data_IF_279583157184
#
_entry.id   IF_279583157184
#
_cell.length_a   1.000
_cell.length_b   1.000
_cell.length_c   1.000
_cell.angle_alpha   90.00
_cell.angle_beta   90.00
_cell.angle_gamma   90.00
#
_symmetry.space_group_name_H-M   'P 1'
#
loop_
_entity.id
_entity.type
_entity.pdbx_description
1 polymer ?
#
# COMPACT_ATOMS: atom_id res chain seq x y z
N UNK A 1 -18.56 -7.07 23.58
CA UNK A 1 -18.65 -7.00 22.77
C UNK A 1 -17.79 -7.97 22.10
N UNK A 2 -17.86 -8.62 21.68
CA UNK A 2 -16.76 -9.41 20.53
C UNK A 2 -16.88 -8.72 19.58
N UNK A 3 -14.88 -8.41 19.33
CA UNK A 3 -14.39 -7.71 18.35
C UNK A 3 -14.36 -8.61 17.31
N UNK A 4 -14.37 -8.28 15.67
CA UNK A 4 -13.48 -9.10 14.56
C UNK A 4 -12.65 -8.52 14.17
N UNK A 5 -11.56 -8.93 13.60
CA UNK A 5 -10.13 -8.61 13.03
C UNK A 5 -9.97 -9.10 12.08
N UNK A 6 -9.46 -8.60 10.93
CA UNK A 6 -8.98 -8.91 9.62
C UNK A 6 -7.59 -8.75 9.58
N UNK A 7 -6.22 -9.50 9.16
CA UNK A 7 -5.38 -8.97 9.00
C UNK A 7 -4.68 -9.46 7.52
N UNK A 8 -3.69 -8.63 7.40
CA UNK A 8 -3.09 -8.95 6.09
C UNK A 8 -1.67 -8.95 5.60
N UNK A 9 -0.43 -9.23 5.15
CA UNK A 9 0.20 -9.24 4.69
C UNK A 9 0.87 -9.38 3.69
N UNK A 10 1.57 -8.52 3.68
CA UNK A 10 2.11 -7.78 2.34
C UNK A 10 3.33 -7.36 2.09
N UNK A 11 4.59 -7.33 0.84
CA UNK A 11 5.74 -6.69 0.98
C UNK A 11 5.66 -6.18 -0.55
N UNK A 12 5.29 -4.69 0.30
CA UNK A 12 5.23 -3.24 -1.10
C UNK A 12 5.72 -2.58 -0.33
N UNK A 13 5.14 -1.46 -1.43
CA UNK A 13 5.47 0.05 -0.87
C UNK A 13 4.05 0.96 -0.98
N UNK A 14 3.16 0.32 -1.22
CA UNK A 14 1.65 0.94 -1.00
C UNK A 14 0.63 0.37 -0.91
N UNK A 15 -0.31 0.30 -0.12
CA UNK A 15 -1.71 -0.03 -0.24
C UNK A 15 -2.83 0.73 -0.03
N UNK A 16 -4.40 -0.12 -0.96
CA UNK A 16 -5.67 0.39 -0.43
C UNK A 16 -6.51 0.22 -0.25
N UNK A 17 -7.00 0.08 0.71
CA UNK A 17 -8.40 -1.31 1.16
C UNK A 17 -9.91 -0.60 0.69
N UNK A 18 -10.38 -1.32 0.09
CA UNK A 18 -11.93 -1.10 -0.46
C UNK A 18 -12.94 -1.87 0.65
N UNK A 19 -13.97 -1.11 1.18
CA UNK A 19 -15.15 -1.80 1.74
C UNK A 19 -16.24 -1.81 0.21
N UNK A 20 -17.21 -2.98 1.14
CA UNK A 20 -19.03 -2.49 0.42
C UNK A 20 -19.30 -2.12 1.79
N UNK A 21 -20.02 -0.91 1.26
CA UNK A 21 -20.78 0.07 2.15
C UNK A 21 -22.49 -0.73 2.54
N UNK A 22 -23.31 -0.44 2.80
CA UNK A 22 -24.24 -0.98 2.78
C UNK A 22 -25.17 0.29 3.80
N UNK A 23 -26.36 1.07 3.32
CA UNK A 23 -26.74 1.69 3.51
C UNK A 23 -28.04 1.64 4.86
N UNK A 24 -28.97 1.14 4.40
CA UNK A 24 -30.40 0.85 4.22
C UNK A 24 -30.58 -0.94 4.13
N UNK A 25 -30.72 -1.88 4.62
CA UNK A 25 -31.26 -3.47 3.82
C UNK A 25 -32.24 -3.95 4.88
N UNK A 26 -32.84 -3.04 5.72
CA UNK A 26 -33.94 -2.99 6.08
C UNK A 26 -34.35 -2.91 8.37
N UNK A 27 -35.45 -3.22 8.55
CA UNK A 27 -35.40 -2.54 9.71
C UNK A 27 -34.58 -3.61 11.06
N UNK A 28 -33.85 -3.01 11.75
CA UNK A 28 -33.33 -3.77 12.66
C UNK A 28 -32.21 -4.75 12.66
N UNK A 29 -31.46 -3.84 10.90
CA UNK A 29 -30.46 -4.60 10.68
C UNK A 29 -29.26 -3.41 10.61
N UNK A 30 -28.05 -3.66 11.57
CA UNK A 30 -26.60 -2.73 11.63
C UNK A 30 -26.28 -2.61 10.26
N UNK A 31 -25.74 -1.37 9.76
CA UNK A 31 -25.19 -1.08 8.72
C UNK A 31 -23.52 -0.32 8.71
N UNK A 32 -23.87 0.13 10.26
CA UNK A 32 -22.70 1.16 11.12
C UNK A 32 -21.31 0.57 10.68
N UNK A 33 -20.34 0.94 9.82
CA UNK A 33 -19.29 0.29 10.05
C UNK A 33 -18.23 1.43 10.62
N UNK A 34 -17.89 1.04 11.54
CA UNK A 34 -16.26 1.08 12.15
C UNK A 34 -15.39 0.14 12.20
N UNK A 35 -14.49 0.75 12.11
CA UNK A 35 -13.14 -0.11 11.77
C UNK A 35 -11.38 1.02 12.28
N UNK A 36 -10.51 0.54 12.69
CA UNK A 36 -9.45 0.68 13.63
C UNK A 36 -8.57 0.62 11.86
N UNK A 37 -7.56 1.11 11.49
CA UNK A 37 -6.72 0.57 10.70
C UNK A 37 -5.20 0.67 11.18
N UNK A 38 -4.31 -0.42 11.51
CA UNK A 38 -3.13 -0.20 12.31
C UNK A 38 -2.34 -1.21 11.41
N UNK A 39 -1.45 -0.35 10.78
CA UNK A 39 -0.14 -0.49 9.86
C UNK A 39 1.14 -1.10 10.39
N UNK A 40 1.88 -1.74 10.38
CA UNK A 40 3.12 -2.19 11.33
C UNK A 40 2.88 -2.11 12.77
N UNK A 41 1.74 -2.28 13.46
CA UNK A 41 1.55 -2.16 14.80
C UNK A 41 1.73 -0.34 15.32
N UNK A 42 1.26 0.70 14.32
CA UNK A 42 1.67 2.16 14.78
C UNK A 42 0.36 2.64 14.98
N UNK A 43 -0.20 3.42 15.56
CA UNK A 43 -1.20 4.31 16.01
C UNK A 43 -2.59 3.99 14.82
N UNK A 44 -3.20 3.46 15.40
CA UNK A 44 -4.74 2.81 14.78
C UNK A 44 -5.59 4.76 14.11
N UNK A 45 -5.43 3.97 12.69
CA UNK A 45 -6.46 5.11 11.68
C UNK A 45 -7.99 4.86 12.15
N UNK A 46 -8.50 5.85 13.14
CA UNK A 46 -9.96 5.42 12.82
C UNK A 46 -11.03 5.31 11.65
N UNK A 47 -11.87 4.76 10.81
CA UNK A 47 -12.40 4.99 9.60
C UNK A 47 -14.45 4.46 10.32
N UNK A 48 -15.04 5.82 9.40
CA UNK A 48 -16.65 5.64 10.15
C UNK A 48 -17.40 5.92 8.62
N UNK A 49 -18.44 4.89 8.75
CA UNK A 49 -19.84 4.99 7.46
C UNK A 49 -20.72 5.11 8.41
N UNK A 50 -21.60 5.82 8.26
CA UNK A 50 -22.77 6.43 8.94
C UNK A 50 -23.68 6.44 7.87
N UNK A 51 -24.81 5.42 8.28
CA UNK A 51 -26.02 4.36 7.13
C UNK A 51 -27.20 5.49 6.93
N UNK A 52 -27.62 5.64 6.04
CA UNK A 52 -28.55 6.64 5.89
C UNK A 52 -29.06 5.91 5.08
N UNK A 53 -30.88 6.65 4.94
CA UNK A 53 -32.23 6.13 4.20
C UNK A 53 -32.23 5.62 3.38
N UNK A 54 -30.99 5.40 2.26
CA UNK A 54 -30.63 4.55 1.16
C UNK A 54 -30.93 3.46 0.73
N UNK A 55 -31.69 2.64 0.22
CA UNK A 55 -31.57 1.30 -0.11
C UNK A 55 -30.22 0.69 -1.32
N UNK A 56 -29.67 1.65 -1.84
CA UNK A 56 -28.26 1.97 -1.89
C UNK A 56 -26.57 1.44 -1.62
N UNK A 57 -26.51 0.29 -2.40
CA UNK A 57 -25.06 -0.63 -1.64
C UNK A 57 -23.83 -0.20 -2.40
N UNK A 58 -23.32 0.15 -1.73
CA UNK A 58 -22.16 1.39 -2.15
C UNK A 58 -20.69 0.09 -2.30
N UNK A 59 -20.01 0.32 -3.76
CA UNK A 59 -19.11 -0.91 -4.07
C UNK A 59 -17.91 0.13 -4.08
N UNK A 60 -17.06 -0.71 -4.04
CA UNK A 60 -15.45 0.05 -4.39
C UNK A 60 -15.09 1.39 -3.72
N UNK A 61 -15.89 1.31 -2.42
CA UNK A 61 -15.66 2.61 -1.45
C UNK A 61 -13.94 2.32 -0.62
N UNK A 62 -13.00 3.29 -1.01
CA UNK A 62 -11.82 3.66 -0.49
C UNK A 62 -11.71 3.70 0.92
N UNK A 63 -11.64 2.94 1.61
CA UNK A 63 -11.46 2.93 3.39
C UNK A 63 -10.20 3.24 4.25
N UNK A 64 -9.38 3.13 3.74
CA UNK A 64 -7.90 3.46 4.28
C UNK A 64 -6.70 3.34 2.84
N UNK A 65 -5.99 4.02 3.10
CA UNK A 65 -5.34 4.26 1.85
C UNK A 65 -3.43 4.80 2.61
N UNK A 66 -2.01 3.93 1.90
CA UNK A 66 -1.13 4.12 2.73
C UNK A 66 -0.15 4.26 1.52
N UNK A 67 0.51 4.96 0.82
CA UNK A 67 1.88 5.26 -0.02
C UNK A 67 2.67 5.39 0.84
N UNK A 68 4.20 5.36 -0.38
CA UNK A 68 5.85 5.59 0.23
C UNK A 68 5.61 4.80 1.53
N UNK A 69 5.43 3.80 1.10
CA UNK A 69 5.81 2.96 2.77
C UNK A 69 7.43 2.10 1.96
N UNK A 70 8.43 2.03 3.23
CA UNK A 70 9.82 1.00 2.72
C UNK A 70 9.24 -0.20 1.64
N UNK A 71 9.80 -0.67 0.60
CA UNK A 71 9.64 -1.97 0.68
C UNK A 71 9.82 -3.01 0.85
N UNK A 72 9.22 -4.04 2.08
CA UNK A 72 9.53 -4.62 2.76
C UNK A 72 8.42 -5.13 3.26
N UNK A 73 8.23 -5.83 4.11
CA UNK A 73 7.22 -7.10 4.97
C UNK A 73 6.15 -6.08 5.53
N UNK A 74 5.07 -5.99 5.61
CA UNK A 74 4.13 -5.10 6.32
C UNK A 74 2.85 -5.34 6.51
N UNK A 75 2.24 -5.73 8.03
CA UNK A 75 1.20 -6.24 8.40
C UNK A 75 0.20 -4.96 8.64
N UNK A 76 -1.21 -5.16 7.75
CA UNK A 76 -2.42 -4.02 8.12
C UNK A 76 -3.48 -5.22 9.02
N UNK A 77 -3.60 -4.49 9.82
CA UNK A 77 -4.81 -5.13 10.83
C UNK A 77 -6.17 -4.02 10.50
N UNK A 78 -6.92 -4.37 10.23
CA UNK A 78 -8.61 -3.91 10.78
C UNK A 78 -9.19 -4.43 11.52
N UNK A 79 -9.42 -3.87 12.78
CA UNK A 79 -10.03 -4.29 14.00
C UNK A 79 -11.57 -3.53 14.00
N UNK A 80 -12.41 -3.98 14.94
CA UNK A 80 -13.20 -3.52 15.27
C UNK A 80 -13.46 -3.39 16.87
N UNK A 81 -12.45 -3.74 17.07
CA UNK A 81 -11.80 -3.52 18.64
C UNK A 81 -11.98 -2.03 19.51
N UNK A 82 -12.39 -1.81 20.49
CA UNK A 82 -12.30 -0.45 21.06
C UNK A 82 -13.28 0.04 20.69
N UNK A 83 -14.85 -0.11 19.66
CA UNK A 83 -15.99 0.54 18.82
C UNK A 83 -16.94 0.58 19.84
N UNK A 84 -17.87 1.42 19.97
CA UNK A 84 -18.80 1.13 21.09
C UNK A 84 -20.30 1.02 19.78
N UNK A 85 -20.79 -0.32 20.14
CA UNK A 85 -22.05 -0.65 19.69
C UNK A 85 -21.56 -1.79 18.66
N UNK A 86 -22.91 -2.39 17.93
CA UNK A 86 -22.83 -3.38 16.99
C UNK A 86 -22.85 -2.59 15.81
N UNK A 87 -21.38 -2.99 14.95
CA UNK A 87 -21.00 -2.10 14.01
C UNK A 87 -21.21 -4.24 12.65
N UNK A 88 -20.87 -3.91 11.35
CA UNK A 88 -21.24 -4.04 10.13
C UNK A 88 -19.75 -4.02 9.87
N UNK A 89 -18.90 -4.53 9.01
CA UNK A 89 -17.45 -4.35 8.17
C UNK A 89 -17.79 -5.46 7.52
N UNK A 90 -17.65 -5.26 5.52
CA UNK A 90 -17.79 -5.48 4.55
C UNK A 90 -16.51 -5.60 3.94
N UNK A 91 -15.44 -6.40 4.06
CA UNK A 91 -14.05 -6.24 3.29
C UNK A 91 -14.33 -6.76 1.76
N UNK A 92 -14.12 -5.62 1.09
CA UNK A 92 -14.05 -6.29 -0.49
C UNK A 92 -12.62 -6.71 -1.22
N UNK A 93 -11.78 -5.93 -1.71
CA UNK A 93 -10.70 -6.13 -1.80
C UNK A 93 -9.87 -5.26 -0.84
N UNK A 94 -8.47 -5.63 -1.06
CA UNK A 94 -6.99 -4.65 -1.31
C UNK A 94 -6.36 -4.62 -2.77
N UNK A 95 -5.36 -3.66 -2.71
CA UNK A 95 -4.67 -3.26 -3.74
C UNK A 95 -3.21 -3.33 -3.02
N UNK A 96 -1.81 -3.84 -3.00
CA UNK A 96 -0.89 -3.27 -2.35
C UNK A 96 -0.04 -3.08 -4.41
N UNK A 97 1.01 -2.41 -4.04
CA UNK A 97 2.72 -2.08 -5.10
C UNK A 97 3.51 -2.68 -4.67
N UNK A 98 4.56 -3.40 -5.26
CA UNK A 98 5.87 -3.00 -4.37
C UNK A 98 7.04 -3.21 -5.76
N UNK A 99 7.89 -2.56 -5.45
CA UNK A 99 9.61 -2.48 -6.59
C UNK A 99 9.84 -3.63 -6.49
N UNK A 100 9.99 -4.06 -7.85
CA UNK A 100 11.13 -5.32 -7.82
C UNK A 100 12.44 -4.52 -8.58
N UNK A 101 13.37 -4.59 -7.81
CA UNK A 101 14.54 -4.46 -8.10
C UNK A 101 15.10 -5.45 -8.52
N UNK A 102 15.26 -5.54 -10.22
CA UNK A 102 15.65 -6.67 -10.62
C UNK A 102 17.26 -6.57 -10.49
N UNK A 103 17.42 -8.18 -9.57
CA UNK A 103 18.93 -8.51 -9.26
C UNK A 103 19.46 -8.33 -10.57
N UNK A 104 20.18 -7.51 -11.30
CA UNK A 104 21.43 -7.21 -12.09
C UNK A 104 22.03 -8.23 -12.32
N UNK A 105 22.15 -9.09 -13.54
CA UNK A 105 22.23 -10.44 -13.78
C UNK A 105 23.42 -10.61 -13.57
N UNK A 106 24.04 -11.29 -12.46
CA UNK A 106 25.33 -11.92 -11.53
C UNK A 106 25.38 -12.42 -13.00
N UNK A 107 27.06 -12.25 -13.60
CA UNK A 107 27.61 -13.08 -14.44
C UNK A 107 27.76 -14.52 -14.46
N UNK A 108 27.52 -15.13 -14.45
CA UNK A 108 27.83 -16.62 -14.21
C UNK A 108 29.00 -17.10 -14.52
N UNK A 109 30.10 -16.86 -13.51
CA UNK A 109 30.81 -17.67 -13.19
C UNK A 109 31.13 -18.84 -14.02
N UNK A 110 31.76 -18.96 -15.12
CA UNK A 110 31.51 -20.29 -15.74
C UNK A 110 33.40 -20.74 -15.43
N UNK A 111 33.51 -22.31 -14.43
CA UNK A 111 34.70 -22.04 -14.05
C UNK A 111 35.25 -22.66 -15.29
N UNK A 112 35.85 -22.10 -16.14
CA UNK A 112 36.96 -23.03 -17.52
C UNK A 112 38.56 -22.50 -16.61
N UNK A 113 38.41 -24.05 -16.90
CA UNK A 113 40.15 -24.10 -15.94
C UNK A 113 41.06 -24.49 -17.01
N UNK A 114 41.80 -22.71 -17.48
CA UNK A 114 43.26 -22.69 -18.15
C UNK A 114 43.83 -21.91 -17.57
N UNK A 115 45.21 -22.40 -17.49
CA UNK A 115 46.31 -22.02 -16.78
C UNK A 115 47.10 -20.43 -17.58
N UNK A 116 47.74 -20.04 -16.83
CA UNK A 116 48.00 -18.51 -17.07
C UNK A 116 49.06 -17.95 -17.95
N UNK A 117 49.25 -17.10 -18.35
CA UNK A 117 50.42 -16.55 -19.64
C UNK A 117 49.99 -15.04 -19.48
N UNK A 118 51.40 -14.46 -18.81
CA UNK A 118 51.56 -13.18 -18.50
C UNK A 118 51.48 -11.82 -19.35
N UNK A 119 51.06 -10.64 -19.28
CA UNK A 119 51.55 -9.65 -19.35
C UNK A 119 50.69 -8.17 -18.97
N UNK A 120 51.65 -7.31 -18.58
CA UNK A 120 51.07 -6.27 -17.57
C UNK A 120 50.20 -5.14 -17.98
N UNK A 121 49.47 -4.59 -17.17
CA UNK A 121 49.64 -2.92 -16.96
C UNK A 121 48.76 -2.04 -16.74
N UNK A 122 48.96 -1.15 -15.17
CA UNK A 122 47.92 0.02 -14.75
C UNK A 122 46.74 0.27 -14.21
N UNK A 123 47.01 0.48 -12.99
CA UNK A 123 46.18 0.92 -12.09
C UNK A 123 45.30 1.85 -12.63
N UNK A 124 43.46 1.76 -12.43
CA UNK A 124 43.10 2.98 -11.28
C UNK A 124 41.53 2.36 -10.87
N UNK A 125 42.12 3.22 -9.91
CA UNK A 125 40.24 2.77 -9.32
C UNK A 125 39.10 3.75 -9.67
N UNK A 126 38.63 3.53 -10.42
CA UNK A 126 37.40 4.72 -10.82
C UNK A 126 36.67 4.78 -9.70
N UNK A 127 36.24 5.70 -8.22
CA UNK A 127 35.46 6.26 -7.69
C UNK A 127 34.56 7.05 -9.01
N UNK A 128 33.48 6.51 -8.68
CA UNK A 128 32.46 7.36 -9.61
C UNK A 128 31.46 7.92 -8.58
N UNK A 129 31.57 8.47 -8.34
CA UNK A 129 30.28 9.49 -7.25
C UNK A 129 29.40 10.11 -8.16
N UNK A 130 27.90 10.22 -7.80
CA UNK A 130 26.68 10.48 -8.21
C UNK A 130 25.92 11.66 -7.61
N UNK A 131 27.00 12.76 -7.91
CA UNK A 131 25.81 14.10 -7.16
C UNK A 131 25.11 14.72 -8.74
N UNK A 132 23.91 14.45 -8.68
CA UNK A 132 23.32 15.02 -9.57
C UNK A 132 21.82 15.75 -8.87
N UNK A 133 21.26 16.58 -9.11
CA UNK A 133 20.61 17.19 -8.08
C UNK A 133 18.79 17.21 -8.64
N UNK A 134 18.20 17.06 -7.48
CA UNK A 134 16.79 17.09 -7.47
C UNK A 134 16.04 18.25 -7.45
N UNK A 135 16.15 18.76 -8.59
CA UNK A 135 14.89 19.69 -8.93
C UNK A 135 13.58 19.59 -9.76
N UNK A 136 12.38 19.84 -9.60
CA UNK A 136 11.64 20.02 -10.97
C UNK A 136 10.59 18.67 -11.12
N UNK A 137 9.58 18.40 -10.06
CA UNK A 137 9.05 17.27 -10.08
C UNK A 137 7.57 17.66 -9.63
N UNK A 138 7.36 19.17 -8.83
CA UNK A 138 5.83 19.24 -7.99
C UNK A 138 4.92 19.67 -9.29
N UNK A 139 5.14 20.55 -10.53
CA UNK A 139 4.04 21.11 -11.53
C UNK A 139 3.26 20.88 -12.08
N UNK A 140 3.56 19.64 -12.09
CA UNK A 140 2.72 18.81 -13.12
C UNK A 140 1.92 17.82 -13.01
N UNK A 141 1.20 17.37 -11.78
CA UNK A 141 0.89 16.51 -10.77
C UNK A 141 -0.21 17.21 -10.29
N UNK A 142 -0.08 18.86 -10.10
CA UNK A 142 -1.47 19.41 -9.17
C UNK A 142 -1.89 19.64 -10.91
N UNK A 143 -1.73 20.11 -11.82
CA UNK A 143 -2.14 20.25 -13.31
C UNK A 143 -3.56 18.97 -13.55
N UNK A 144 -3.08 18.15 -13.52
CA UNK A 144 -4.27 17.24 -14.04
C UNK A 144 -5.25 17.01 -12.70
N UNK A 145 -4.83 16.86 -11.81
CA UNK A 145 -5.91 16.93 -10.88
C UNK A 145 -7.11 18.13 -10.57
N UNK A 146 -6.79 19.63 -11.33
CA UNK A 146 -7.31 20.28 -11.58
C UNK A 146 -8.39 20.28 -13.15
N UNK A 147 -7.91 19.17 -13.99
CA UNK A 147 -8.90 19.73 -14.80
C UNK A 147 -9.69 18.12 -15.06
N UNK A 148 -9.55 17.72 -14.20
CA UNK A 148 -10.50 16.39 -14.06
C UNK A 148 -11.45 16.24 -13.36
N UNK A 149 -11.72 17.95 -12.46
CA UNK A 149 -12.61 18.16 -11.63
C UNK A 149 -13.78 19.25 -12.23
N UNK A 150 -13.52 19.33 -12.97
CA UNK A 150 -14.41 20.16 -14.35
C UNK A 150 -14.84 19.67 -15.32
N UNK A 151 -15.74 18.17 -14.96
CA UNK A 151 -16.60 18.05 -16.20
C UNK A 151 -17.84 17.67 -15.10
#
# INVERSE_FOLDING_TARGET
MDSISITMEFKGVAIWVYFILSNYVGERVTTLTLANFTLDERSPVFYQHHPNQSTTTLYNQSVYSRTELANNNHTLRISTSGVDGQVFVSFYYAIYTHVNFEAGSSPSSQSGDHKPASTNTTTTSGISGIVGGIVGGTGVVVLAIFLIRRH
#
